data_IF_866453330084
#
_entry.id   IF_866453330084
#
_cell.length_a   1.000
_cell.length_b   1.000
_cell.length_c   1.000
_cell.angle_alpha   90.00
_cell.angle_beta   90.00
_cell.angle_gamma   90.00
#
_symmetry.space_group_name_H-M   'P 1'
#
loop_
_entity.id
_entity.type
_entity.pdbx_description
1 polymer ?
#
# COMPACT_ATOMS: atom_id res chain seq x y z
N UNK A 1 -6.27 13.23 -3.73
CA UNK A 1 -6.66 11.76 -4.81
C UNK A 1 -7.60 11.17 -4.16
N UNK A 2 -7.61 10.80 -2.77
CA UNK A 2 -8.38 10.04 -1.94
C UNK A 2 -10.28 11.16 -2.51
N UNK A 3 -10.11 12.50 -2.59
CA UNK A 3 -10.91 12.96 -2.36
C UNK A 3 -11.80 13.00 -3.73
N UNK A 4 -11.33 12.43 -4.88
CA UNK A 4 -11.90 12.19 -5.82
C UNK A 4 -12.93 11.18 -5.77
N UNK A 5 -12.47 10.22 -5.45
CA UNK A 5 -12.88 8.69 -5.06
C UNK A 5 -14.21 9.06 -4.47
N UNK A 6 -14.02 9.81 -3.17
CA UNK A 6 -15.04 10.27 -2.22
C UNK A 6 -16.09 11.38 -2.63
N UNK A 7 -15.37 11.67 -3.95
CA UNK A 7 -16.62 13.11 -4.41
C UNK A 7 -17.45 11.71 -5.18
N UNK A 8 -16.97 10.69 -5.87
CA UNK A 8 -17.79 10.18 -6.74
C UNK A 8 -18.99 9.15 -6.02
N UNK A 9 -17.90 8.72 -4.65
CA UNK A 9 -18.77 7.40 -3.87
C UNK A 9 -20.53 8.16 -3.66
N UNK A 10 -20.95 9.66 -3.87
CA UNK A 10 -22.10 9.93 -3.07
C UNK A 10 -22.86 10.77 -5.12
N UNK A 11 -22.24 9.94 -5.92
CA UNK A 11 -23.43 10.32 -7.28
C UNK A 11 -24.05 9.15 -7.74
N UNK A 12 -24.52 8.81 -8.78
CA UNK A 12 -25.08 7.78 -9.26
C UNK A 12 -23.99 7.06 -10.13
N UNK A 13 -23.32 7.86 -10.56
CA UNK A 13 -22.10 7.17 -11.05
C UNK A 13 -20.82 6.37 -10.06
N UNK A 14 -21.59 6.48 -8.83
CA UNK A 14 -20.37 6.06 -7.86
C UNK A 14 -20.86 5.09 -6.69
N UNK A 15 -22.16 4.93 -6.98
CA UNK A 15 -22.90 3.71 -5.88
C UNK A 15 -22.54 2.36 -6.05
N UNK A 16 -22.36 2.00 -7.35
CA UNK A 16 -21.72 0.76 -7.26
C UNK A 16 -19.90 0.83 -6.62
N UNK A 17 -19.79 0.04 -5.94
CA UNK A 17 -18.64 -0.87 -5.15
C UNK A 17 -17.58 -1.24 -6.02
N UNK A 18 -17.75 -2.06 -7.24
CA UNK A 18 -16.92 -2.15 -8.18
C UNK A 18 -16.16 -0.97 -8.97
N UNK A 19 -17.20 -0.08 -9.19
CA UNK A 19 -16.80 1.05 -10.28
C UNK A 19 -15.43 2.02 -8.93
N UNK A 20 -16.11 2.26 -7.66
CA UNK A 20 -15.20 3.11 -6.99
C UNK A 20 -14.26 2.40 -6.67
N UNK A 21 -13.80 0.88 -6.72
CA UNK A 21 -13.13 0.13 -6.00
C UNK A 21 -11.95 0.11 -7.67
N UNK A 22 -12.71 0.42 -9.04
CA UNK A 22 -12.01 -0.05 -10.21
C UNK A 22 -10.76 1.70 -10.21
N UNK A 23 -11.60 2.92 -9.64
CA UNK A 23 -11.26 3.98 -9.55
C UNK A 23 -10.29 4.08 -8.85
N UNK A 24 -10.09 3.59 -7.27
CA UNK A 24 -9.09 3.74 -6.12
C UNK A 24 -8.01 2.86 -7.13
N UNK A 25 -8.00 1.23 -7.35
CA UNK A 25 -7.05 0.63 -8.23
C UNK A 25 -6.39 1.57 -9.06
N UNK A 26 -6.91 1.87 -9.88
CA UNK A 26 -6.29 2.80 -10.89
C UNK A 26 -5.44 3.97 -10.42
N UNK A 27 -6.32 5.06 -9.90
CA UNK A 27 -6.10 6.35 -9.34
C UNK A 27 -4.97 6.31 -8.37
N UNK A 28 -5.46 5.61 -7.57
CA UNK A 28 -4.64 6.05 -5.81
C UNK A 28 -3.58 4.35 -5.62
N UNK A 29 -4.19 3.39 -5.80
CA UNK A 29 -3.79 2.27 -5.03
C UNK A 29 -2.02 2.11 -6.50
N UNK A 30 -2.56 2.68 -7.53
CA UNK A 30 -1.07 2.88 -8.80
C UNK A 30 -0.06 3.69 -8.24
N UNK A 31 -0.35 4.93 -7.75
CA UNK A 31 0.55 5.32 -7.30
C UNK A 31 1.59 5.18 -6.00
N UNK A 32 1.00 4.17 -4.65
CA UNK A 32 0.93 3.40 -3.65
C UNK A 32 1.92 2.81 -3.80
N UNK A 33 1.85 1.81 -5.07
CA UNK A 33 2.34 0.70 -5.75
C UNK A 33 3.82 0.81 -6.26
N UNK A 34 3.87 2.09 -7.49
CA UNK A 34 5.08 2.58 -7.87
C UNK A 34 6.24 2.98 -6.76
N UNK A 35 5.61 3.34 -5.73
CA UNK A 35 6.43 4.10 -4.56
C UNK A 35 6.90 2.78 -3.92
N UNK A 36 6.51 1.60 -4.14
CA UNK A 36 6.74 0.18 -2.52
C UNK A 36 8.66 0.29 -2.45
N UNK A 37 9.22 0.40 -3.57
CA UNK A 37 10.47 0.44 -3.06
C UNK A 37 11.31 1.11 -2.21
N UNK A 38 10.43 2.09 -2.19
CA UNK A 38 11.24 3.22 -1.36
C UNK A 38 10.66 3.35 -0.24
N UNK A 39 9.44 3.02 -0.21
CA UNK A 39 8.56 2.52 1.13
C UNK A 39 9.65 1.68 2.16
N UNK A 40 11.18 1.36 1.99
CA UNK A 40 11.76 0.67 2.83
C UNK A 40 12.81 1.10 3.42
N UNK A 41 12.55 2.57 2.90
CA UNK A 41 13.39 4.12 3.54
C UNK A 41 12.60 4.61 4.47
N UNK A 42 10.87 4.36 4.77
CA UNK A 42 10.34 5.29 5.25
C UNK A 42 9.82 4.98 6.56
N UNK A 43 9.67 6.02 7.73
CA UNK A 43 9.56 5.71 9.46
C UNK A 43 8.21 4.64 9.51
N UNK A 44 8.19 4.06 10.47
CA UNK A 44 7.12 3.50 10.90
C UNK A 44 5.48 4.05 10.35
N UNK A 45 6.16 5.55 11.10
CA UNK A 45 4.96 6.26 10.60
C UNK A 45 4.50 7.09 9.40
N UNK A 46 5.68 6.95 8.70
CA UNK A 46 5.04 7.63 7.60
C UNK A 46 4.35 6.07 6.78
N UNK A 47 4.73 4.76 6.89
CA UNK A 47 4.05 3.62 6.70
C UNK A 47 2.39 3.75 7.06
N UNK A 48 2.14 4.27 8.29
CA UNK A 48 0.74 3.71 8.91
C UNK A 48 -0.16 4.95 8.40
N UNK A 49 0.55 6.17 8.11
CA UNK A 49 0.09 6.85 7.18
C UNK A 49 -0.90 6.50 5.73
N UNK A 50 0.23 5.83 5.55
CA UNK A 50 0.20 5.22 3.81
C UNK A 50 -1.24 4.37 3.71
N UNK A 51 -0.66 3.23 5.06
CA UNK A 51 -1.93 2.18 5.07
C UNK A 51 -3.12 2.68 5.48
N UNK A 52 -3.37 3.91 6.44
CA UNK A 52 -4.72 4.99 6.70
C UNK A 52 -5.28 5.25 5.26
N UNK A 53 -4.49 5.83 4.07
CA UNK A 53 -5.19 6.10 3.11
C UNK A 53 -5.89 4.76 2.56
N UNK A 54 -5.56 3.62 2.35
CA UNK A 54 -5.88 2.39 1.87
C UNK A 54 -7.52 2.45 2.46
N UNK A 55 -7.02 2.34 4.11
CA UNK A 55 -8.31 2.02 4.83
C UNK A 55 -9.40 3.28 4.94
N UNK A 56 -9.18 4.16 4.48
CA UNK A 56 -9.83 5.22 4.13
C UNK A 56 -10.97 5.00 2.84
N UNK A 57 -10.01 4.23 1.66
CA UNK A 57 -10.14 4.18 0.56
C UNK A 57 -11.30 3.18 0.87
N UNK A 58 -11.10 1.54 1.32
CA UNK A 58 -11.94 0.65 1.69
C UNK A 58 -13.34 1.30 1.96
N UNK A 59 -13.35 1.59 3.14
CA UNK A 59 -14.60 2.21 3.95
C UNK A 59 -15.17 2.82 2.83
N UNK A 60 -14.84 4.18 2.11
CA UNK A 60 -15.25 4.60 1.17
C UNK A 60 -16.34 4.12 0.27
N UNK A 61 -15.75 3.18 -0.35
CA UNK A 61 -16.03 1.80 -1.47
C UNK A 61 -16.99 1.20 -1.14
N UNK A 62 -16.63 0.57 0.30
CA UNK A 62 -17.61 -0.21 0.88
C UNK A 62 -19.07 0.43 1.25
N UNK A 63 -18.81 1.68 1.31
CA UNK A 63 -19.99 2.66 2.50
C UNK A 63 -19.91 2.16 3.97
N UNK A 64 -18.60 1.22 4.51
CA UNK A 64 -18.45 0.52 5.97
C UNK A 64 -18.41 1.63 7.03
N UNK A 65 -18.87 1.34 8.10
CA UNK A 65 -18.19 2.60 9.34
C UNK A 65 -17.18 2.71 9.88
N UNK A 66 -16.72 3.43 10.78
CA UNK A 66 -15.68 3.48 11.02
C UNK A 66 -14.93 2.31 12.29
N UNK A 67 -15.73 1.73 12.48
CA UNK A 67 -15.82 0.76 13.74
C UNK A 67 -15.29 -0.32 12.74
N UNK A 68 -15.65 -0.65 12.25
CA UNK A 68 -15.48 -1.93 10.84
C UNK A 68 -13.98 -2.18 10.92
N UNK A 69 -13.69 -3.93 11.73
CA UNK A 69 -12.11 -4.25 11.04
C UNK A 69 -11.87 -3.88 10.04
N UNK A 70 -10.47 -3.88 9.33
CA UNK A 70 -10.06 -3.11 8.77
C UNK A 70 -10.17 -4.71 7.81
N UNK A 71 -9.47 -5.57 8.06
CA UNK A 71 -9.36 -6.99 8.06
C UNK A 71 -10.10 -7.54 6.96
N UNK A 72 -11.10 -7.43 7.73
CA UNK A 72 -12.62 -7.86 7.24
C UNK A 72 -13.21 -7.08 5.52
N UNK A 73 -12.77 -5.95 5.64
CA UNK A 73 -13.22 -4.78 4.92
C UNK A 73 -12.12 -5.09 3.57
N UNK A 74 -10.95 -5.14 3.88
CA UNK A 74 -10.14 -6.18 2.51
C UNK A 74 -10.24 -7.17 2.33
N UNK A 75 -10.67 -8.41 2.71
CA UNK A 75 -11.47 -9.64 1.94
C UNK A 75 -12.75 -9.04 1.72
N UNK A 76 -13.21 -8.45 1.74
CA UNK A 76 -14.76 -8.12 1.71
C UNK A 76 -14.65 -7.49 -0.25
N UNK A 77 -14.28 -6.49 -0.10
CA UNK A 77 -13.43 -5.83 -1.13
C UNK A 77 -12.56 -6.17 -2.07
N UNK A 78 -12.13 -7.14 -1.52
CA UNK A 78 -10.77 -7.85 -2.32
C UNK A 78 -9.51 -6.77 -2.80
N UNK A 79 -8.93 -6.26 -1.95
CA UNK A 79 -7.96 -5.59 -2.02
C UNK A 79 -6.81 -6.08 -1.10
N UNK A 80 -5.86 -6.39 -1.67
CA UNK A 80 -4.61 -7.07 -0.71
C UNK A 80 -4.20 -6.07 0.43
N UNK A 81 -4.11 -6.09 1.77
CA UNK A 81 -3.11 -5.52 2.46
C UNK A 81 -2.40 -4.85 2.40
N UNK A 82 -1.67 -3.49 2.10
CA UNK A 82 -0.68 -2.66 1.87
C UNK A 82 1.08 -3.09 2.05
N UNK A 83 0.73 -3.45 3.54
CA UNK A 83 1.87 -4.15 3.93
C UNK A 83 2.53 -5.52 3.59
N UNK A 84 1.28 -5.99 2.87
CA UNK A 84 1.90 -7.43 1.86
C UNK A 84 2.08 -7.05 1.13
N UNK A 85 1.86 -6.43 0.03
CA UNK A 85 2.12 -6.33 -0.99
C UNK A 85 3.95 -5.30 -1.03
N UNK A 86 4.03 -4.43 0.27
CA UNK A 86 5.16 -4.14 0.85
C UNK A 86 6.38 -4.86 0.84
N UNK A 87 6.07 -6.16 1.46
CA UNK A 87 6.82 -7.06 1.82
C UNK A 87 7.35 -8.06 0.67
N UNK A 88 6.19 -8.03 -0.44
CA UNK A 88 6.73 -8.46 -1.69
C UNK A 88 7.51 -8.10 -2.63
N UNK A 89 7.32 -6.44 -2.42
CA UNK A 89 8.39 -5.50 -3.58
C UNK A 89 9.95 -5.58 -2.35
N UNK A 90 9.61 -5.84 -1.35
CA UNK A 90 10.82 -6.00 -0.59
C UNK A 90 11.50 -6.98 -0.77
N UNK A 91 10.95 -8.25 -0.71
CA UNK A 91 11.74 -9.50 -1.58
C UNK A 91 12.22 -9.49 -2.49
N UNK A 92 11.38 -9.07 -3.58
CA UNK A 92 12.27 -9.31 -5.04
C UNK A 92 12.77 -7.92 -5.30
N UNK A 93 13.02 -6.80 -4.58
CA UNK A 93 14.18 -6.10 -4.63
C UNK A 93 15.47 -6.47 -3.87
N UNK A 94 15.01 -7.08 -2.87
CA UNK A 94 16.63 -7.83 -2.42
C UNK A 94 17.05 -9.45 -3.38
N UNK A 95 16.44 -9.31 -4.15
CA UNK A 95 16.48 -10.71 -4.75
C UNK A 95 17.25 -9.99 -6.10
N UNK A 96 16.67 -9.09 -6.66
CA UNK A 96 17.45 -7.93 -7.56
C UNK A 96 18.45 -7.02 -7.32
N UNK A 97 18.56 -6.98 -6.51
CA UNK A 97 20.24 -6.58 -6.05
C UNK A 97 21.06 -7.68 -5.25
N UNK A 98 20.89 -9.17 -5.21
CA UNK A 98 21.77 -10.63 -4.98
C UNK A 98 22.04 -10.70 -6.41
N UNK A 99 21.74 -10.84 -7.40
CA UNK A 99 22.08 -11.07 -8.57
C UNK A 99 23.05 -9.89 -9.10
N UNK A 100 23.23 -9.02 -8.64
CA UNK A 100 24.23 -7.91 -9.50
C UNK A 100 25.51 -8.37 -8.92
N UNK A 101 26.44 -7.51 -9.58
CA UNK A 101 27.75 -7.92 -9.45
C UNK A 101 28.31 -7.55 -8.00
N UNK A 102 29.28 -8.25 -7.38
CA UNK A 102 29.79 -8.22 -5.37
C UNK A 102 30.00 -6.76 -5.71
N UNK A 103 30.54 -6.03 -6.83
CA UNK A 103 31.38 -4.93 -6.18
C UNK A 103 30.51 -3.97 -6.69
N UNK A 104 29.26 -4.13 -7.10
CA UNK A 104 27.93 -2.86 -7.36
C UNK A 104 27.81 -2.42 -5.63
N UNK A 105 27.43 -1.22 -5.58
CA UNK A 105 27.06 -0.61 -3.90
C UNK A 105 25.85 -1.23 -3.79
N UNK A 106 24.85 -1.56 -4.57
CA UNK A 106 23.50 -1.99 -4.27
C UNK A 106 23.57 -3.38 -3.84
N UNK A 107 24.78 -4.65 -4.38
CA UNK A 107 24.63 -5.58 -3.85
C UNK A 107 24.72 -5.78 -2.59
N UNK A 108 25.74 -4.57 -2.00
CA UNK A 108 26.32 -4.45 -0.20
C UNK A 108 24.83 -4.20 0.38
N UNK A 109 23.98 -3.50 -0.33
CA UNK A 109 22.49 -3.12 0.35
C UNK A 109 21.83 -4.22 0.52
N UNK A 110 21.99 -5.07 -0.72
CA UNK A 110 20.89 -7.10 -0.17
C UNK A 110 21.05 -7.32 1.24
N UNK A 111 22.27 -7.03 1.51
CA UNK A 111 23.26 -8.16 2.41
C UNK A 111 22.85 -7.20 4.14
N UNK A 112 22.57 -6.01 4.01
CA UNK A 112 22.44 -4.81 5.19
C UNK A 112 21.15 -5.07 5.41
N UNK A 113 20.67 -5.45 6.86
CA UNK A 113 19.56 -5.81 7.84
C UNK A 113 19.21 -4.39 8.28
N UNK A 114 18.42 -3.81 7.47
CA UNK A 114 17.97 -2.38 8.15
C UNK A 114 18.00 -2.52 9.86
N UNK A 115 19.16 -1.94 10.28
CA UNK A 115 18.54 -2.23 12.02
C UNK A 115 17.72 -1.50 12.19
N UNK A 116 16.40 -2.53 12.96
CA UNK A 116 15.41 -1.66 13.42
C UNK A 116 15.68 -0.57 14.23
N UNK A 117 15.72 0.78 14.51
CA UNK A 117 16.02 1.77 15.37
C UNK A 117 14.79 1.43 16.02
N UNK A 118 14.18 0.62 16.66
CA UNK A 118 13.06 0.76 17.70
C UNK A 118 13.82 -0.64 18.26
N UNK A 119 15.15 -0.79 18.90
CA UNK A 119 15.62 -1.54 20.27
C UNK A 119 15.61 -0.24 21.27
N UNK A 120 14.47 0.02 22.19
CA UNK A 120 14.54 0.74 23.36
C UNK A 120 13.64 -0.10 24.53
#
# INVERSE_FOLDING_TARGET
MLNTVKKLAGTKWGENAPELKTLYLNAVRSIMEYRLPIQNLLSTTCLNNIDAIQNKAIRVILGTMKSSPIAAGELLAGIEPLHLTRKKAQLITIERYRRLNINDPLHSMAQQTVHNRINK
#
